data_IF_866358503133
#
_entry.id   IF_866358503133
#
_cell.length_a   1.000
_cell.length_b   1.000
_cell.length_c   1.000
_cell.angle_alpha   90.00
_cell.angle_beta   90.00
_cell.angle_gamma   90.00
#
_symmetry.space_group_name_H-M   'P 1'
#
loop_
_entity.id
_entity.type
_entity.pdbx_description
1 polymer ?
#
# COMPACT_ATOMS: atom_id res chain seq x y z
N UNK A 1 25.88 9.69 -7.70
CA UNK A 1 24.71 8.54 -7.51
C UNK A 1 24.33 8.69 -6.22
N UNK A 2 23.38 8.86 -5.89
CA UNK A 2 22.97 8.93 -4.00
C UNK A 2 21.64 7.84 -4.18
N UNK A 3 21.60 7.27 -2.92
CA UNK A 3 20.62 6.13 -2.61
C UNK A 3 19.98 6.44 -1.44
N UNK A 4 18.77 6.92 -1.22
CA UNK A 4 17.43 7.54 -0.62
C UNK A 4 16.59 6.43 0.18
N UNK A 5 16.66 6.09 1.57
CA UNK A 5 15.65 5.42 1.86
C UNK A 5 15.00 5.59 2.94
N UNK A 6 13.59 5.33 3.07
CA UNK A 6 12.89 5.78 3.33
C UNK A 6 11.85 5.04 4.19
N UNK A 7 11.89 5.00 5.78
CA UNK A 7 10.69 4.06 6.53
C UNK A 7 8.79 4.49 6.30
N UNK A 8 8.86 3.22 6.88
CA UNK A 8 7.40 3.40 7.22
C UNK A 8 6.72 4.76 7.65
N UNK A 9 7.38 5.44 8.67
CA UNK A 9 6.53 6.67 9.23
C UNK A 9 7.19 8.15 8.39
N UNK A 10 7.92 7.63 6.95
CA UNK A 10 8.45 8.45 6.46
C UNK A 10 6.74 8.76 4.99
N UNK A 11 6.53 7.36 4.76
CA UNK A 11 5.08 7.17 3.80
C UNK A 11 4.29 6.72 4.58
N UNK A 12 4.39 7.25 5.90
CA UNK A 12 2.62 6.45 6.75
C UNK A 12 1.51 7.76 6.65
N UNK A 13 1.60 8.58 6.43
CA UNK A 13 0.36 9.95 6.06
C UNK A 13 0.59 10.89 4.20
N UNK A 14 -0.71 11.55 4.71
CA UNK A 14 -0.20 12.74 3.80
C UNK A 14 0.73 13.87 3.76
N UNK A 15 1.10 13.93 4.30
CA UNK A 15 1.96 15.12 4.99
C UNK A 15 3.44 14.65 4.54
N UNK A 16 3.44 13.56 5.28
CA UNK A 16 5.30 12.88 5.30
C UNK A 16 5.47 12.57 4.05
N UNK A 17 4.65 12.39 3.06
CA UNK A 17 4.88 11.54 1.52
C UNK A 17 5.26 13.02 0.59
N UNK A 18 4.26 13.91 0.89
CA UNK A 18 4.63 15.34 0.20
C UNK A 18 6.06 15.90 1.04
N UNK A 19 6.62 15.71 1.95
CA UNK A 19 7.72 16.17 2.66
C UNK A 19 8.74 15.27 1.82
N UNK A 20 8.42 13.61 1.68
CA UNK A 20 9.52 13.06 1.12
C UNK A 20 9.82 13.49 -0.51
N UNK A 21 8.80 14.08 -0.83
CA UNK A 21 8.53 14.31 -2.34
C UNK A 21 9.33 15.15 -2.35
N UNK A 22 9.49 16.66 -1.51
CA UNK A 22 10.26 17.59 -1.57
C UNK A 22 11.70 17.41 -1.66
N UNK A 23 12.30 16.65 -0.91
CA UNK A 23 13.36 16.02 -0.17
C UNK A 23 14.12 15.54 -1.96
N UNK A 24 12.77 14.71 -2.48
CA UNK A 24 13.53 13.58 -3.55
C UNK A 24 13.93 14.25 -4.79
N UNK A 25 12.72 15.55 -4.98
CA UNK A 25 13.07 16.44 -5.68
C UNK A 25 13.88 17.25 -5.61
N UNK A 26 14.27 17.74 -4.74
CA UNK A 26 15.62 18.43 -4.59
C UNK A 26 16.91 17.80 -4.70
N UNK A 27 16.82 16.24 -3.97
CA UNK A 27 18.15 15.51 -4.34
C UNK A 27 18.34 15.35 -6.09
N UNK A 28 17.15 15.21 -6.74
CA UNK A 28 17.11 14.78 -8.09
C UNK A 28 17.71 15.69 -8.88
N UNK A 29 17.51 17.09 -8.59
CA UNK A 29 18.00 18.12 -9.46
C UNK A 29 19.59 18.56 -9.55
N UNK A 30 20.20 17.70 -8.74
CA UNK A 30 21.76 17.65 -8.75
C UNK A 30 22.16 16.67 -8.71
N UNK A 31 21.67 15.73 -8.85
CA UNK A 31 22.58 14.05 -9.20
C UNK A 31 21.48 13.04 -9.46
N UNK A 32 21.98 12.11 -10.00
CA UNK A 32 20.99 10.90 -9.85
C UNK A 32 20.75 10.09 -8.88
N UNK A 33 19.49 9.74 -8.31
CA UNK A 33 19.09 9.12 -7.06
C UNK A 33 18.37 7.61 -7.37
N UNK A 34 18.41 6.83 -6.29
CA UNK A 34 18.15 5.64 -6.23
C UNK A 34 17.10 5.91 -5.09
N UNK A 35 15.95 5.72 -5.17
CA UNK A 35 14.38 5.40 -4.20
C UNK A 35 14.35 4.55 -3.42
N UNK A 36 14.42 3.63 -2.02
CA UNK A 36 13.82 3.06 -1.53
C UNK A 36 13.19 3.35 -0.34
N UNK A 37 11.48 3.12 -0.74
CA UNK A 37 10.40 3.14 0.38
C UNK A 37 10.47 1.80 0.68
N UNK A 38 9.91 2.04 1.73
CA UNK A 38 8.88 1.16 2.77
C UNK A 38 7.37 1.01 2.43
N UNK A 39 6.92 -0.26 2.84
CA UNK A 39 5.41 -0.02 3.05
C UNK A 39 4.69 1.18 3.56
N UNK A 40 3.35 1.36 3.18
CA UNK A 40 2.46 2.53 3.93
C UNK A 40 3.15 2.39 5.70
N UNK A 41 3.35 2.98 6.80
CA UNK A 41 3.53 2.61 8.08
C UNK A 41 2.27 2.36 8.71
N UNK A 42 2.60 0.85 9.11
CA UNK A 42 1.36 0.31 9.77
C UNK A 42 0.46 -0.47 8.84
N UNK A 43 0.92 -0.83 7.47
CA UNK A 43 0.35 -1.93 6.54
C UNK A 43 0.84 -2.96 6.66
N UNK A 44 2.54 -3.39 6.89
CA UNK A 44 3.01 -4.81 6.86
C UNK A 44 1.97 -5.36 7.56
N UNK A 45 1.88 -5.14 9.04
CA UNK A 45 0.99 -5.52 10.19
C UNK A 45 -0.32 -5.74 10.11
N UNK A 46 -0.91 -5.30 9.05
CA UNK A 46 -2.24 -5.06 8.99
C UNK A 46 -2.30 -6.66 7.45
N UNK A 47 -1.00 -6.46 6.77
CA UNK A 47 -1.41 -7.60 5.81
C UNK A 47 -0.91 -8.85 6.43
N UNK A 48 -0.32 -8.98 7.58
CA UNK A 48 0.22 -10.19 8.17
C UNK A 48 -1.46 -10.90 8.98
N UNK A 49 -1.91 -9.74 10.32
CA UNK A 49 -2.81 -9.77 10.72
C UNK A 49 -4.52 -10.52 9.35
N UNK A 50 -4.79 -9.75 8.66
CA UNK A 50 -5.96 -9.95 7.30
C UNK A 50 -5.55 -11.70 6.92
N UNK A 51 -4.32 -12.03 6.75
CA UNK A 51 -3.72 -13.19 6.01
C UNK A 51 -4.71 -14.45 7.30
N UNK A 52 -4.02 -13.86 8.19
CA UNK A 52 -3.90 -15.09 9.62
C UNK A 52 -5.49 -14.94 9.99
N UNK A 53 -6.49 -13.85 9.82
CA UNK A 53 -7.81 -14.03 10.35
C UNK A 53 -8.40 -14.87 8.82
N UNK A 54 -7.76 -14.47 7.62
CA UNK A 54 -8.62 -15.11 6.79
C UNK A 54 -8.00 -16.88 6.60
N UNK A 55 -6.48 -17.21 6.64
CA UNK A 55 -6.66 -18.63 7.48
C UNK A 55 -7.37 -19.20 9.04
N UNK A 56 -8.00 -18.65 9.64
CA UNK A 56 -8.64 -19.32 10.46
C UNK A 56 -9.88 -19.00 10.35
N UNK A 57 -10.57 -18.97 9.63
CA UNK A 57 -11.65 -18.74 8.82
C UNK A 57 -12.82 -17.42 9.55
N UNK A 58 -12.00 -16.16 10.21
CA UNK A 58 -12.25 -15.17 10.37
C UNK A 58 -12.67 -14.25 9.61
N UNK A 59 -14.16 -14.29 9.23
CA UNK A 59 -14.84 -13.65 8.16
C UNK A 59 -14.68 -12.01 8.13
N UNK A 60 -14.24 -11.27 9.18
CA UNK A 60 -13.79 -10.00 9.27
C UNK A 60 -12.70 -9.60 8.57
N UNK A 61 -12.03 -10.64 8.12
CA UNK A 61 -10.46 -10.51 6.60
C UNK A 61 -11.29 -9.15 5.55
N UNK A 62 -12.59 -9.72 5.43
CA UNK A 62 -13.14 -8.69 4.21
C UNK A 62 -13.19 -7.41 4.50
N UNK A 63 -13.60 -7.10 6.10
CA UNK A 63 -13.46 -5.68 6.68
C UNK A 63 -11.65 -5.25 6.54
N UNK A 64 -11.04 -5.52 6.77
CA UNK A 64 -9.69 -5.36 7.40
C UNK A 64 -9.30 -5.24 5.29
N UNK A 65 -9.09 -6.10 4.76
CA UNK A 65 -8.88 -5.81 3.29
C UNK A 65 -9.58 -4.78 3.21
N UNK A 66 -10.82 -4.29 3.32
CA UNK A 66 -11.24 -3.27 2.21
C UNK A 66 -10.42 -1.98 2.73
N UNK A 67 -10.05 -1.71 4.85
CA UNK A 67 -9.31 -0.61 5.20
C UNK A 67 -7.97 -0.49 3.99
N UNK A 68 -7.48 -1.67 3.87
CA UNK A 68 -6.08 -1.54 2.87
C UNK A 68 -6.35 -1.01 1.80
N UNK A 69 -7.92 -1.14 1.37
CA UNK A 69 -7.86 -0.21 0.23
C UNK A 69 -7.75 1.29 0.35
N UNK A 70 -9.17 1.18 1.19
CA UNK A 70 -9.69 2.73 1.18
C UNK A 70 -8.27 3.01 1.66
N UNK A 71 -7.26 2.99 2.57
CA UNK A 71 -5.62 4.09 3.14
C UNK A 71 -4.85 3.72 1.74
N UNK A 72 -4.90 3.19 0.85
CA UNK A 72 -4.34 3.33 -0.55
C UNK A 72 -4.98 4.17 -1.50
N UNK A 73 -6.36 3.99 -1.23
CA UNK A 73 -6.98 5.47 -2.25
C UNK A 73 -7.10 6.65 -1.20
N UNK A 74 -6.91 6.48 -0.48
CA UNK A 74 -7.18 7.52 0.12
C UNK A 74 -5.93 8.83 -0.10
N UNK A 75 -4.75 7.92 0.51
CA UNK A 75 -3.34 8.31 0.16
C UNK A 75 -3.31 8.95 -1.51
N UNK A 76 -3.55 8.25 -2.67
CA UNK A 76 -3.95 8.54 -3.95
C UNK A 76 -4.46 10.16 -4.13
N UNK A 77 -5.85 9.78 -4.03
CA UNK A 77 -6.56 10.61 -3.84
C UNK A 77 -6.27 11.97 -3.80
N UNK A 78 -5.65 11.96 -2.32
CA UNK A 78 -5.07 13.43 -1.41
C UNK A 78 -3.96 13.79 -2.10
N UNK A 79 -3.31 13.01 -2.90
CA UNK A 79 -1.58 13.37 -3.31
C UNK A 79 -1.66 14.15 -4.86
N UNK A 80 -2.22 12.75 -5.41
CA UNK A 80 -2.22 13.12 -6.83
C UNK A 80 -3.61 13.52 -7.61
N UNK A 81 -3.03 15.53 -7.79
CA UNK A 81 -4.78 16.02 -8.02
C UNK A 81 -4.61 16.05 -9.33
N UNK A 82 -3.84 15.26 -10.28
CA UNK A 82 -4.37 15.79 -12.26
C UNK A 82 -5.02 14.44 -12.45
N UNK A 83 -6.08 14.56 -13.04
CA UNK A 83 -7.06 13.47 -12.87
C UNK A 83 -6.93 12.15 -13.60
N UNK A 84 -5.97 12.47 -14.70
CA UNK A 84 -5.30 11.28 -15.67
C UNK A 84 -4.73 10.37 -14.77
N UNK A 85 -3.28 11.08 -14.27
CA UNK A 85 -2.62 10.84 -13.59
C UNK A 85 -3.17 9.94 -12.15
N UNK A 86 -4.23 10.15 -11.41
CA UNK A 86 -4.64 9.62 -10.91
C UNK A 86 -5.58 8.56 -10.68
N UNK A 87 -6.50 8.50 -12.11
CA UNK A 87 -7.24 7.47 -12.60
C UNK A 87 -5.95 6.46 -12.83
N UNK A 88 -5.11 6.39 -13.53
CA UNK A 88 -4.39 5.62 -14.03
C UNK A 88 -3.50 5.05 -12.64
N UNK A 89 -3.02 6.10 -11.66
CA UNK A 89 -2.09 5.01 -10.52
C UNK A 89 -3.23 3.92 -9.90
N UNK A 90 -4.62 4.79 -9.91
CA UNK A 90 -5.52 3.83 -8.81
C UNK A 90 -5.84 2.66 -9.45
N UNK A 91 -5.81 2.59 -11.20
CA UNK A 91 -6.01 1.45 -11.73
C UNK A 91 -4.63 0.22 -11.81
N UNK A 92 -3.63 1.18 -11.53
CA UNK A 92 -2.25 0.29 -11.30
C UNK A 92 -2.13 -0.11 -9.69
N UNK A 93 -2.92 0.31 -8.49
CA UNK A 93 -2.79 -0.50 -7.50
C UNK A 93 -4.37 -1.69 -7.15
N UNK A 94 -5.26 -0.71 -7.82
CA UNK A 94 -6.30 -1.57 -8.16
C UNK A 94 -5.97 -3.57 -8.16
N UNK A 95 -4.83 -2.86 -9.51
CA UNK A 95 -4.52 -4.53 -10.01
C UNK A 95 -4.38 -5.47 -8.96
N UNK A 96 -3.04 -4.59 -7.55
CA UNK A 96 -2.25 -5.09 -6.95
C UNK A 96 -3.13 -5.93 -5.91
N UNK A 97 -3.85 -4.76 -5.42
CA UNK A 97 -5.06 -5.09 -4.64
C UNK A 97 -5.88 -6.13 -4.80
N UNK A 98 -6.58 -6.39 -5.91
CA UNK A 98 -7.11 -7.63 -6.56
C UNK A 98 -6.47 -9.28 -6.76
N UNK A 99 -5.34 -9.22 -6.82
CA UNK A 99 -4.59 -9.91 -6.63
C UNK A 99 -4.28 -10.69 -4.76
N UNK A 100 -4.10 -9.29 -4.13
CA UNK A 100 -4.00 -9.46 -2.58
C UNK A 100 -5.36 -10.25 -2.42
N UNK A 101 -6.38 -9.57 -2.77
CA UNK A 101 -7.74 -10.52 -2.80
C UNK A 101 -7.74 -12.02 -2.56
N UNK A 102 -7.17 -11.84 -3.98
CA UNK A 102 -7.76 -13.51 -4.55
C UNK A 102 -7.11 -14.17 -3.49
N UNK A 103 -5.69 -13.80 -3.10
CA UNK A 103 -4.97 -15.01 -2.26
C UNK A 103 -5.55 -14.66 -0.75
N UNK A 104 -6.22 -13.96 -0.22
CA UNK A 104 -6.52 -13.63 1.16
C UNK A 104 -8.08 -14.77 0.98
N UNK A 105 -8.82 -14.57 -0.16
CA UNK A 105 -10.22 -15.55 -0.85
C UNK A 105 -9.52 -16.52 -0.44
N UNK A 106 -8.01 -17.16 -1.73
CA UNK A 106 -7.66 -18.78 -1.37
C UNK A 106 -7.56 -19.20 -0.60
N UNK A 107 -6.96 -17.96 0.80
CA UNK A 107 -6.54 -18.90 1.74
C UNK A 107 -7.59 -19.08 3.08
N UNK A 108 -8.85 -18.22 2.92
CA UNK A 108 -10.17 -18.59 3.51
C UNK A 108 -10.71 -19.88 3.48
N UNK A 109 -10.97 -20.24 1.73
CA UNK A 109 -11.19 -21.17 1.24
C UNK A 109 -10.97 -22.86 1.29
N UNK A 110 -9.53 -22.55 1.44
CA UNK A 110 -8.52 -23.65 2.21
C UNK A 110 -8.90 -23.74 3.76
N UNK A 111 -9.10 -23.41 4.32
CA UNK A 111 -9.87 -23.06 5.80
C UNK A 111 -11.03 -23.71 6.16
N UNK A 112 -11.71 -23.56 4.76
CA UNK A 112 -13.36 -24.42 4.09
C UNK A 112 -13.34 -25.69 4.20
N UNK A 113 -12.18 -26.14 3.46
CA UNK A 113 -12.05 -27.34 2.81
C UNK A 113 -11.10 -28.40 4.06
N UNK A 114 -10.44 -28.03 5.09
CA UNK A 114 -10.05 -28.68 5.94
C UNK A 114 -11.24 -29.04 6.82
N UNK A 115 -11.47 -29.89 7.43
CA UNK A 115 -12.43 -31.16 8.59
C UNK A 115 -11.80 -30.14 9.95
#
# INVERSE_FOLDING_TARGET
MKVMKFGGTSVGSVNSILNLKSIVESAAANEKIIVVVSALGGITDKLIKTANMAVNGDNDFNREFQEIVSRHHDLINSIVSENDKRSALLQEVDVLLNELNNIYQGLALINNLVP
#
